data_IF_735809526981
#
_entry.id   IF_735809526981
#
_cell.length_a   1.000
_cell.length_b   1.000
_cell.length_c   1.000
_cell.angle_alpha   90.00
_cell.angle_beta   90.00
_cell.angle_gamma   90.00
#
_symmetry.space_group_name_H-M   'P 1'
#
loop_
_entity.id
_entity.type
_entity.pdbx_description
1 polymer ?
#
# COMPACT_ATOMS: atom_id res chain seq x y z
N UNK A 1 10.65 4.87 -2.06
CA UNK A 1 10.47 3.90 -0.73
C UNK A 1 11.04 5.05 0.08
N UNK A 2 11.82 5.05 1.21
CA UNK A 2 12.88 5.94 2.20
C UNK A 2 14.10 4.75 1.95
N UNK A 3 14.84 5.19 2.60
CA UNK A 3 16.51 4.60 2.84
C UNK A 3 16.31 3.41 3.67
N UNK A 4 15.56 3.39 4.95
CA UNK A 4 15.37 2.56 5.48
C UNK A 4 14.49 1.15 4.67
N UNK A 5 13.51 1.48 4.10
CA UNK A 5 12.82 0.07 3.21
C UNK A 5 13.71 -0.30 2.43
N UNK A 6 14.25 0.53 1.65
CA UNK A 6 15.61 0.17 0.34
C UNK A 6 16.38 -0.68 1.27
N UNK A 7 17.15 -0.46 2.10
CA UNK A 7 17.81 -0.98 2.66
C UNK A 7 17.44 -2.61 3.15
N UNK A 8 16.41 -2.97 3.64
CA UNK A 8 16.03 -4.24 3.78
C UNK A 8 14.97 -4.67 2.78
N UNK A 9 14.79 -3.83 1.76
CA UNK A 9 14.40 -4.48 0.02
C UNK A 9 15.52 -5.25 -0.47
N UNK A 10 17.10 -4.22 -0.27
CA UNK A 10 18.06 -4.63 -1.41
C UNK A 10 18.33 -6.22 -0.16
N UNK A 11 18.60 -6.06 0.71
CA UNK A 11 18.81 -7.23 2.11
C UNK A 11 17.82 -8.52 2.21
N UNK A 12 16.84 -8.81 1.31
CA UNK A 12 15.93 -9.43 1.72
C UNK A 12 15.23 -9.70 3.11
N UNK A 13 15.75 -7.87 3.81
CA UNK A 13 14.70 -8.50 5.29
C UNK A 13 13.31 -8.13 5.39
N UNK A 14 12.58 -8.29 6.50
CA UNK A 14 11.26 -7.68 6.37
C UNK A 14 11.14 -5.71 5.73
N UNK A 15 9.92 -6.39 5.39
CA UNK A 15 8.49 -6.94 5.05
C UNK A 15 9.10 -7.84 3.84
N UNK A 16 9.94 -7.35 2.87
CA UNK A 16 10.66 -7.66 1.81
C UNK A 16 10.96 -9.56 1.69
N UNK A 17 11.26 -10.16 2.84
CA UNK A 17 11.23 -11.65 2.64
C UNK A 17 10.19 -12.26 3.21
N UNK A 18 9.05 -11.62 3.03
CA UNK A 18 7.61 -12.27 3.28
C UNK A 18 6.82 -12.52 1.90
N UNK A 19 5.80 -12.16 1.91
CA UNK A 19 4.79 -12.33 0.61
C UNK A 19 4.13 -10.47 0.51
N UNK A 20 3.64 -10.23 -0.52
CA UNK A 20 2.90 -9.64 -1.58
C UNK A 20 1.44 -9.81 -1.45
N UNK A 21 0.62 -9.32 -0.81
CA UNK A 21 -1.04 -9.10 -1.63
C UNK A 21 -1.22 -8.41 -2.40
N UNK A 22 -2.17 -8.31 -3.27
CA UNK A 22 -2.40 -7.36 -4.60
C UNK A 22 -3.96 -7.72 -5.41
N UNK A 23 -4.41 -6.92 -5.32
CA UNK A 23 -5.92 -6.81 -6.51
C UNK A 23 -5.08 -7.53 -8.01
N UNK A 24 -5.31 -8.44 -8.45
CA UNK A 24 -4.92 -8.93 -10.05
C UNK A 24 -5.54 -7.92 -10.95
N UNK A 25 -6.01 -6.87 -10.83
CA UNK A 25 -6.68 -5.94 -11.38
C UNK A 25 -6.98 -4.68 -10.65
N UNK A 26 -7.16 -3.53 -11.50
CA UNK A 26 -7.91 -2.53 -10.88
C UNK A 26 -9.16 -1.90 -10.18
N UNK A 27 -9.29 -1.54 -9.12
CA UNK A 27 -10.60 -1.68 -8.13
C UNK A 27 -11.36 -0.23 -8.47
N UNK A 28 -12.62 -0.26 -8.51
CA UNK A 28 -13.64 1.06 -8.12
C UNK A 28 -12.70 1.77 -6.85
N UNK A 29 -12.58 3.12 -7.09
CA UNK A 29 -12.53 3.92 -5.40
C UNK A 29 -13.47 3.42 -4.91
N UNK A 30 -14.44 3.19 -4.59
CA UNK A 30 -15.38 3.09 -3.14
C UNK A 30 -15.08 1.55 -3.19
N UNK A 31 -14.70 0.72 -3.80
CA UNK A 31 -14.28 -0.67 -3.49
C UNK A 31 -12.81 -0.87 -2.86
N UNK A 32 -11.82 0.27 -3.05
CA UNK A 32 -10.41 0.24 -2.99
C UNK A 32 -10.71 0.49 -1.57
N UNK A 33 -11.19 1.62 -1.18
CA UNK A 33 -11.64 2.10 0.00
C UNK A 33 -12.01 1.34 1.07
N UNK A 34 -12.98 0.50 0.97
CA UNK A 34 -13.49 -0.65 1.68
C UNK A 34 -12.44 -1.76 2.27
N UNK A 35 -11.57 -2.28 0.97
CA UNK A 35 -10.54 -3.08 1.16
C UNK A 35 -9.56 -2.26 2.17
N UNK A 36 -8.99 -1.04 1.79
CA UNK A 36 -7.95 -0.26 2.64
C UNK A 36 -8.38 0.11 4.21
N UNK A 37 -9.71 0.14 4.41
CA UNK A 37 -10.66 0.44 5.57
C UNK A 37 -10.00 -1.34 6.40
N UNK A 38 -10.49 -2.65 5.45
CA UNK A 38 -10.42 -3.66 6.12
C UNK A 38 -9.01 -3.80 6.15
N UNK A 39 -8.20 -3.73 5.63
CA UNK A 39 -6.67 -3.61 5.74
C UNK A 39 -6.44 -3.03 7.07
N UNK A 40 -6.36 -1.63 6.80
CA UNK A 40 -6.17 -0.88 7.96
C UNK A 40 -6.77 -1.41 9.39
N UNK A 41 -7.93 -1.82 9.31
CA UNK A 41 -8.76 -2.16 10.67
C UNK A 41 -8.36 -3.22 11.36
N UNK A 42 -7.62 -4.35 10.06
CA UNK A 42 -6.65 -5.55 10.91
C UNK A 42 -5.23 -5.05 11.33
N UNK A 43 -4.60 -4.32 10.83
CA UNK A 43 -3.46 -4.05 10.86
C UNK A 43 -3.10 -3.14 12.37
N UNK A 44 -4.29 -1.93 12.56
CA UNK A 44 -4.55 -1.23 13.31
C UNK A 44 -4.67 -2.26 15.17
N UNK A 45 -5.80 -3.49 14.57
CA UNK A 45 -5.88 -4.44 15.69
C UNK A 45 -4.78 -5.49 16.04
N UNK A 46 -3.52 -5.90 15.12
CA UNK A 46 -2.50 -6.62 14.99
C UNK A 46 -1.65 -5.49 15.78
N UNK A 47 -1.39 -4.12 15.37
CA UNK A 47 -0.23 -3.12 15.67
C UNK A 47 -1.16 -1.83 16.40
N UNK A 48 -1.95 -1.71 16.62
CA UNK A 48 -2.39 -0.95 17.59
C UNK A 48 -1.47 -0.09 18.10
N UNK A 49 -0.69 -0.38 18.92
CA UNK A 49 0.45 0.80 19.76
C UNK A 49 1.42 1.05 18.90
N UNK A 50 2.07 0.61 17.27
CA UNK A 50 2.90 0.51 16.46
C UNK A 50 2.83 2.46 16.15
N UNK A 51 4.00 3.22 15.80
CA UNK A 51 4.41 4.25 15.56
C UNK A 51 4.52 4.21 13.78
N UNK A 52 3.34 4.80 13.71
CA UNK A 52 3.55 4.74 12.30
C UNK A 52 4.40 5.92 11.37
N UNK A 53 4.97 5.70 9.82
CA UNK A 53 5.61 5.96 9.19
C UNK A 53 4.53 6.48 7.47
N UNK A 54 5.03 7.29 7.12
CA UNK A 54 4.03 7.43 5.83
C UNK A 54 5.33 8.18 4.62
N UNK A 55 4.83 7.71 3.43
CA UNK A 55 5.50 8.28 2.28
C UNK A 55 5.17 8.62 0.96
N UNK A 56 5.46 9.47 0.33
CA UNK A 56 5.27 9.06 -1.52
C UNK A 56 6.33 8.32 -1.93
N UNK A 57 6.04 7.03 -2.20
CA UNK A 57 6.86 5.66 -2.49
C UNK A 57 7.21 6.28 -4.23
N UNK A 58 8.08 6.68 -4.70
CA UNK A 58 8.60 6.58 -6.07
C UNK A 58 9.34 5.35 -6.42
N UNK A 59 8.59 4.09 -5.89
CA UNK A 59 9.74 2.50 -6.69
C UNK A 59 9.11 2.08 -7.67
N UNK A 60 8.50 2.51 -8.43
CA UNK A 60 7.62 2.10 -9.35
C UNK A 60 7.85 2.82 -10.56
N UNK A 61 8.31 4.27 -9.86
CA UNK A 61 8.64 5.68 -10.83
C UNK A 61 10.01 5.65 -11.43
N UNK A 62 10.95 6.20 -10.99
CA UNK A 62 12.21 6.50 -10.50
C UNK A 62 13.30 5.81 -9.71
N UNK A 63 12.48 5.74 -9.09
CA UNK A 63 13.18 5.01 -7.65
C UNK A 63 13.98 6.08 -6.56
N UNK A 64 13.13 7.43 -6.74
CA UNK A 64 13.53 8.59 -5.63
C UNK A 64 12.91 8.34 -4.40
N UNK A 65 13.72 8.86 -3.37
CA UNK A 65 14.03 8.24 -1.92
C UNK A 65 13.78 9.24 -1.47
N UNK A 66 12.32 9.52 -1.18
CA UNK A 66 11.97 10.76 0.32
C UNK A 66 11.93 10.36 1.44
N UNK A 67 11.95 10.97 2.61
CA UNK A 67 12.37 10.45 3.90
C UNK A 67 10.90 10.30 4.48
N UNK A 68 10.59 9.60 5.21
CA UNK A 68 9.24 9.22 5.55
C UNK A 68 8.70 9.85 6.75
N UNK A 69 7.44 10.28 6.85
CA UNK A 69 6.90 11.74 7.96
C UNK A 69 6.25 10.41 8.64
N UNK A 70 6.16 10.71 10.01
CA UNK A 70 5.38 10.40 11.19
C UNK A 70 4.27 10.46 11.04
N UNK A 71 3.33 9.71 11.29
CA UNK A 71 1.86 9.65 10.88
C UNK A 71 1.35 8.40 12.26
N UNK A 72 -0.04 8.82 11.51
CA UNK A 72 -0.76 7.78 13.06
C UNK A 72 -2.64 7.17 12.40
N UNK A 73 -2.73 6.28 13.43
CA UNK A 73 -3.66 5.47 12.88
C UNK A 73 -4.99 6.24 12.48
N UNK A 74 -5.12 7.32 13.17
CA UNK A 74 -6.06 8.19 13.16
C UNK A 74 -6.52 9.25 12.03
N UNK A 75 -5.01 9.83 11.57
CA UNK A 75 -4.67 10.43 10.11
C UNK A 75 -4.73 9.33 8.78
N UNK A 76 -4.67 8.08 9.15
CA UNK A 76 -5.01 7.07 7.99
C UNK A 76 -6.32 6.52 7.65
N UNK A 77 -7.22 6.31 9.23
CA UNK A 77 -8.58 6.30 9.40
C UNK A 77 -9.17 7.52 8.45
N UNK A 78 -8.71 8.95 8.94
CA UNK A 78 -10.08 10.19 8.33
C UNK A 78 -9.09 9.88 6.52
N UNK A 79 -7.80 9.70 5.87
CA UNK A 79 -8.04 9.71 4.49
C UNK A 79 -9.10 8.33 4.00
N UNK A 80 -9.32 7.50 4.82
CA UNK A 80 -10.33 6.54 4.13
C UNK A 80 -12.01 6.59 4.80
N UNK A 81 -12.04 7.61 5.16
CA UNK A 81 -13.19 8.15 5.84
C UNK A 81 -14.74 8.20 4.61
N UNK A 82 -14.29 8.85 3.39
CA UNK A 82 -15.08 8.76 2.12
C UNK A 82 -14.08 8.49 1.37
N UNK A 83 -14.81 8.41 -0.10
CA UNK A 83 -14.03 8.30 -1.06
C UNK A 83 -13.69 9.55 -1.81
N UNK A 84 -14.24 11.25 -1.07
CA UNK A 84 -13.73 12.27 -1.48
C UNK A 84 -12.47 12.39 -1.13
N UNK A 85 -11.98 11.86 0.67
CA UNK A 85 -11.36 12.03 1.40
C UNK A 85 -9.83 11.27 0.78
N UNK A 86 -10.89 9.99 0.48
CA UNK A 86 -9.27 8.90 -0.41
C UNK A 86 -8.74 9.56 -1.59
N UNK A 87 -9.58 10.13 -2.62
CA UNK A 87 -9.25 10.57 -3.55
C UNK A 87 -8.48 12.07 -3.71
N UNK A 88 -8.63 12.73 -2.89
CA UNK A 88 -8.03 14.05 -2.23
C UNK A 88 -6.37 13.73 -1.41
N UNK A 89 -6.49 12.36 -0.99
CA UNK A 89 -5.39 12.03 -0.78
C UNK A 89 -3.83 11.40 -1.36
N UNK A 90 -4.66 11.21 -2.79
CA UNK A 90 -4.08 10.36 -3.73
C UNK A 90 -2.46 11.71 -3.79
N UNK A 91 -1.70 10.92 -4.74
CA UNK A 91 -0.33 12.07 -4.65
C UNK A 91 -0.43 12.81 -6.08
N UNK A 92 -1.27 12.50 -7.19
CA UNK A 92 -1.52 13.38 -8.40
C UNK A 92 -0.34 13.02 -9.38
N UNK A 93 0.98 12.32 -9.49
CA UNK A 93 1.75 11.54 -10.00
C UNK A 93 1.83 10.55 -10.25
N UNK A 94 1.88 10.21 -11.30
CA UNK A 94 1.81 8.62 -12.14
C UNK A 94 2.67 7.71 -11.36
N UNK A 95 2.21 6.50 -11.29
CA UNK A 95 3.17 5.92 -10.27
C UNK A 95 3.60 5.98 -8.84
N UNK A 96 3.11 7.21 -8.23
CA UNK A 96 3.75 7.24 -6.80
C UNK A 96 2.81 6.66 -6.15
N UNK A 97 2.78 5.82 -5.34
CA UNK A 97 2.29 5.32 -4.30
C UNK A 97 2.35 5.94 -3.32
N UNK A 98 1.36 5.96 -2.19
CA UNK A 98 1.27 6.04 -0.79
C UNK A 98 1.76 5.17 -0.04
N UNK A 99 3.03 5.11 0.75
CA UNK A 99 3.37 3.72 1.57
C UNK A 99 2.95 3.99 2.83
N UNK A 100 2.62 3.55 3.43
CA UNK A 100 2.53 3.00 5.39
C UNK A 100 3.45 1.65 5.94
N UNK A 101 3.87 1.83 6.63
CA UNK A 101 4.74 1.47 7.53
C UNK A 101 4.90 1.21 8.99
N UNK A 102 5.27 0.81 9.94
CA UNK A 102 5.74 0.67 11.54
C UNK A 102 7.20 1.06 11.31
N UNK A 103 7.41 1.39 12.56
CA UNK A 103 8.83 2.28 12.48
C UNK A 103 10.27 0.82 12.56
N UNK A 104 9.12 -0.56 13.36
CA UNK A 104 9.62 -1.61 12.86
C UNK A 104 9.80 -2.26 11.70
N UNK A 105 9.44 -1.49 10.79
CA UNK A 105 8.86 -1.89 9.37
C UNK A 105 8.28 -4.10 9.26
N UNK A 106 7.94 -4.32 9.72
CA UNK A 106 6.87 -5.78 10.13
C UNK A 106 6.11 -5.76 8.92
N UNK A 107 5.46 -4.71 8.28
CA UNK A 107 4.89 -4.58 7.06
C UNK A 107 4.93 -3.88 6.02
N UNK A 108 4.68 -3.96 5.33
CA UNK A 108 4.66 -2.34 4.11
C UNK A 108 3.55 -2.15 3.42
N UNK A 109 2.48 -1.47 3.43
CA UNK A 109 1.00 -1.14 2.56
C UNK A 109 1.44 -0.12 1.65
N UNK A 110 1.03 -0.12 0.65
CA UNK A 110 0.97 0.68 -0.68
C UNK A 110 -0.56 0.65 -0.83
N UNK A 111 -0.94 2.33 -1.74
CA UNK A 111 -2.09 2.24 -2.30
C UNK A 111 -2.00 3.12 -3.57
N UNK A 112 -2.57 3.05 -4.30
CA UNK A 112 -2.70 4.17 -5.53
C UNK A 112 -4.14 4.56 -5.49
N UNK A 113 -4.11 5.68 -6.82
CA UNK A 113 -5.65 6.03 -7.18
C UNK A 113 -4.91 6.80 -7.75
N UNK A 114 -5.72 6.72 -8.78
CA UNK A 114 -5.39 7.19 -10.41
C UNK A 114 -6.63 8.32 -10.77
N UNK A 115 -5.89 9.33 -11.36
CA UNK A 115 -6.86 10.49 -11.90
C UNK A 115 -7.75 10.13 -12.75
N UNK A 116 -9.16 10.49 -12.51
CA UNK A 116 -10.23 10.52 -13.33
C UNK A 116 -10.28 9.85 -14.66
N UNK A 117 -9.23 11.14 -15.42
CA UNK A 117 -8.44 11.20 -16.49
C UNK A 117 -7.61 10.22 -17.06
N UNK A 118 -6.81 9.53 -15.99
CA UNK A 118 -5.94 8.78 -16.09
C UNK A 118 -5.65 7.78 -17.50
N UNK A 119 -6.99 6.75 -17.32
CA UNK A 119 -6.68 5.70 -18.40
C UNK A 119 -8.38 5.78 -18.62
N UNK A 120 -8.27 5.52 -20.23
CA UNK A 120 -9.65 5.32 -20.93
C UNK A 120 -10.24 3.88 -20.76
N UNK A 121 -9.41 2.94 -20.40
CA UNK A 121 -9.88 1.52 -20.29
C UNK A 121 -10.92 1.51 -19.18
N UNK A 122 -10.58 2.66 -17.64
CA UNK A 122 -10.99 2.37 -16.69
C UNK A 122 -11.92 3.57 -15.74
N UNK A 123 -12.79 4.16 -17.33
CA UNK A 123 -13.55 5.45 -16.87
C UNK A 123 -14.28 5.65 -15.41
N UNK A 124 -13.63 6.42 -14.60
CA UNK A 124 -13.93 6.78 -13.52
C UNK A 124 -12.19 6.87 -12.38
N UNK A 125 -13.02 7.20 -11.24
CA UNK A 125 -11.68 6.80 -10.29
C UNK A 125 -11.75 5.59 -9.85
N UNK A 126 -10.62 4.83 -10.15
CA UNK A 126 -9.68 3.67 -9.76
C UNK A 126 -8.47 3.88 -9.31
N UNK A 127 -8.42 2.52 -8.59
CA UNK A 127 -6.82 2.37 -7.77
C UNK A 127 -6.59 1.09 -7.41
N UNK A 128 -5.10 0.73 -6.79
CA UNK A 128 -5.05 -0.25 -6.42
C UNK A 128 -4.04 -0.32 -4.71
N UNK A 129 -3.73 -1.49 -4.63
CA UNK A 129 -3.28 -1.93 -3.23
C UNK A 129 -2.01 -2.96 -3.48
N UNK A 130 -0.94 -2.83 -2.41
CA UNK A 130 -0.33 -4.28 -2.14
C UNK A 130 0.01 -3.95 -0.65
N UNK A 131 -0.32 -5.22 0.05
CA UNK A 131 0.52 -5.19 1.64
C UNK A 131 1.60 -6.47 1.29
N UNK A 132 2.85 -5.98 1.86
CA UNK A 132 3.83 -6.39 1.77
C UNK A 132 3.65 -6.85 3.38
N UNK A 133 3.65 -8.56 4.14
CA UNK A 133 3.87 -8.48 5.42
C UNK A 133 4.36 -10.53 5.40
N UNK A 134 4.52 -11.15 6.61
CA UNK A 134 4.84 -12.35 7.14
C UNK A 134 3.14 -12.74 6.69
N UNK A 135 3.41 -13.80 6.69
CA UNK A 135 2.02 -14.87 6.35
C UNK A 135 1.04 -15.14 7.49
N UNK A 136 1.38 -14.91 8.57
CA UNK A 136 0.43 -15.25 9.25
C UNK A 136 -0.59 -13.30 9.43
N UNK A 137 0.01 -12.62 9.47
CA UNK A 137 -0.38 -11.07 9.12
C UNK A 137 -1.25 -11.17 7.73
N UNK A 138 -0.84 -11.47 6.44
CA UNK A 138 -1.27 -11.80 5.34
C UNK A 138 -2.51 -12.45 5.23
N UNK A 139 -2.58 -14.00 6.27
CA UNK A 139 -3.68 -14.70 5.64
C UNK A 139 -5.01 -14.18 6.75
N UNK A 140 -4.91 -13.21 8.38
CA UNK A 140 -5.87 -13.03 8.79
C UNK A 140 -6.41 -11.57 7.47
N UNK A 141 -6.08 -10.82 6.84
CA UNK A 141 -5.92 -9.82 6.28
C UNK A 141 -6.67 -9.80 4.80
N UNK A 142 -6.55 -10.91 5.00
CA UNK A 142 -7.27 -11.82 2.93
C UNK A 142 -8.60 -12.08 3.24
N UNK A 143 -9.15 -12.42 4.47
CA UNK A 143 -10.67 -12.56 4.86
C UNK A 143 -11.55 -11.85 4.55
N UNK A 144 -11.13 -10.74 4.87
CA UNK A 144 -12.08 -9.50 4.45
C UNK A 144 -12.07 -9.30 3.08
N UNK A 145 -11.20 -9.78 2.42
CA UNK A 145 -11.29 -8.86 0.72
C UNK A 145 -11.68 -9.49 -0.16
N UNK A 146 -12.88 -10.35 -0.16
CA UNK A 146 -13.21 -12.07 -0.64
C UNK A 146 -14.35 -11.16 -1.78
N UNK A 147 -14.84 -9.35 -1.96
CA UNK A 147 -14.79 -8.77 -3.33
C UNK A 147 -13.72 -8.75 -4.16
N UNK A 148 -12.57 -8.86 -3.96
CA UNK A 148 -11.99 -8.84 -4.78
C UNK A 148 -10.92 -10.06 -5.52
N UNK A 149 -10.70 -10.53 -6.20
CA UNK A 149 -9.79 -11.34 -6.76
C UNK A 149 -8.05 -10.70 -6.25
N UNK A 150 -7.61 -11.55 -5.45
CA UNK A 150 -6.37 -11.13 -4.16
C UNK A 150 -5.27 -11.94 -5.15
N UNK A 151 -4.24 -11.70 -5.62
CA UNK A 151 -3.15 -12.20 -5.67
C UNK A 151 -2.07 -12.31 -4.75
N UNK A 152 -1.00 -13.38 -4.53
CA UNK A 152 -0.12 -13.32 -3.81
C UNK A 152 1.21 -13.93 -4.25
N UNK A 153 2.34 -12.67 -3.94
CA UNK A 153 3.83 -13.09 -4.64
C UNK A 153 4.51 -13.21 -3.49
N UNK A 154 5.86 -13.37 -4.09
CA UNK A 154 6.91 -13.22 -3.05
C UNK A 154 7.25 -11.59 -3.37
N UNK A 155 7.85 -11.52 -2.26
CA UNK A 155 7.51 -9.94 -1.34
C UNK A 155 9.36 -9.62 -2.60
N UNK A 156 10.13 -10.28 -2.58
CA UNK A 156 11.41 -9.64 -2.57
C UNK A 156 11.33 -9.70 -5.08
N UNK A 157 10.61 -10.54 -5.26
CA UNK A 157 10.52 -10.42 -6.77
C UNK A 157 9.80 -9.53 -7.11
N UNK A 158 8.45 -9.21 -6.65
CA UNK A 158 7.12 -8.66 -6.81
C UNK A 158 8.65 -6.91 -6.81
N UNK A 159 9.06 -6.56 -5.97
CA UNK A 159 10.02 -5.06 -5.77
C UNK A 159 11.03 -5.10 -6.63
N UNK A 160 11.43 -6.34 -7.24
CA UNK A 160 12.96 -6.16 -8.09
C UNK A 160 12.27 -6.45 -9.46
N UNK A 161 10.88 -6.53 -9.78
CA UNK A 161 10.43 -6.40 -10.94
C UNK A 161 9.38 -5.15 -11.07
N UNK A 162 9.31 -4.27 -10.05
CA UNK A 162 8.57 -3.00 -10.35
C UNK A 162 9.91 -2.12 -10.53
N UNK A 163 10.67 -2.45 -10.23
CA UNK A 163 11.82 -0.85 -9.47
C UNK A 163 11.99 -0.16 -10.88
N UNK A 164 11.67 1.31 -10.75
CA UNK A 164 12.14 2.16 -11.97
C UNK A 164 11.24 1.64 -13.24
N UNK A 165 9.56 1.17 -13.53
CA UNK A 165 9.10 1.02 -14.59
C UNK A 165 9.72 -0.14 -15.31
#
# INVERSE_FOLDING_TARGET
MDENLENRWLNGLAPFSGNVIRPVDWIPLSELRQCLKAIVGQLKTDFGNARLLTLHDWHDHDGCRLAAKKSSWEELEKCLETDDSLYLARTGDFAVRIGVYPETAEWYFRFYVEDEDGDEQYPGKWGDFDLTANEQTLAKIQLPLTKVVIEKLDAKRFFDACYAG
#
